data_IF_099650577508
#
_entry.id   IF_099650577508
#
_cell.length_a   1.000
_cell.length_b   1.000
_cell.length_c   1.000
_cell.angle_alpha   90.00
_cell.angle_beta   90.00
_cell.angle_gamma   90.00
#
_symmetry.space_group_name_H-M   'P 1'
#
loop_
_entity.id
_entity.type
_entity.pdbx_description
1 polymer ?
#
# COMPACT_ATOMS: atom_id res chain seq x y z
N UNK A 1 -0.78 0.97 -32.57
CA UNK A 1 -1.44 -0.14 -31.63
C UNK A 1 -1.84 1.05 -30.55
N UNK A 2 -2.76 0.28 -29.57
CA UNK A 2 -2.70 1.34 -28.07
C UNK A 2 -2.41 1.01 -27.20
N UNK A 3 -1.72 1.82 -26.27
CA UNK A 3 -0.61 1.40 -25.13
C UNK A 3 -1.33 1.73 -24.06
N UNK A 4 -1.19 1.57 -22.80
CA UNK A 4 -1.33 1.92 -21.20
C UNK A 4 0.07 1.37 -20.72
N UNK A 5 0.48 3.33 -19.82
CA UNK A 5 1.76 2.98 -19.08
C UNK A 5 1.48 2.54 -17.54
N UNK A 6 2.35 1.82 -17.23
CA UNK A 6 2.57 1.94 -15.58
C UNK A 6 3.78 1.89 -14.92
N UNK A 7 3.67 3.09 -14.11
CA UNK A 7 4.80 3.57 -14.02
C UNK A 7 5.18 3.53 -12.30
N UNK A 8 6.20 2.96 -11.28
CA UNK A 8 6.38 2.82 -10.15
C UNK A 8 7.63 3.16 -9.57
N UNK A 9 7.44 4.54 -8.28
CA UNK A 9 8.44 4.84 -7.67
C UNK A 9 8.07 4.55 -6.17
N UNK A 10 9.28 4.60 -5.77
CA UNK A 10 9.60 4.59 -4.21
C UNK A 10 9.52 5.46 -3.69
N UNK A 11 8.84 5.76 -2.14
CA UNK A 11 9.18 7.20 -1.66
C UNK A 11 10.97 7.11 -1.22
N UNK A 12 11.14 6.27 -0.69
CA UNK A 12 12.71 6.18 0.21
C UNK A 12 13.84 6.55 -0.67
N UNK A 13 13.65 6.09 -1.97
CA UNK A 13 14.59 6.69 -2.71
C UNK A 13 14.70 7.51 -3.40
N UNK A 14 13.16 8.21 -3.70
CA UNK A 14 13.33 9.22 -4.49
C UNK A 14 13.65 11.14 -4.03
N UNK A 15 14.05 11.55 -2.28
CA UNK A 15 14.02 12.08 -1.97
C UNK A 15 15.46 13.09 -2.93
N UNK A 16 16.14 12.26 -3.67
CA UNK A 16 17.61 12.87 -4.22
C UNK A 16 17.86 13.03 -5.53
N UNK A 17 17.12 12.50 -6.28
CA UNK A 17 16.89 12.74 -7.43
C UNK A 17 16.35 12.61 -9.11
N UNK A 18 14.99 12.64 -8.80
CA UNK A 18 14.22 12.12 -10.07
C UNK A 18 14.09 11.65 -10.72
N UNK A 19 15.60 11.25 -11.41
CA UNK A 19 16.04 9.77 -12.52
C UNK A 19 15.15 8.92 -12.31
N UNK A 20 14.41 8.07 -11.31
CA UNK A 20 13.93 7.29 -11.53
C UNK A 20 12.62 7.03 -12.18
N UNK A 21 11.75 7.61 -12.34
CA UNK A 21 11.14 8.37 -13.10
C UNK A 21 10.77 9.02 -14.75
N UNK A 22 11.76 9.62 -14.96
CA UNK A 22 12.09 10.16 -15.86
C UNK A 22 12.94 8.73 -16.94
N UNK A 23 13.95 7.82 -16.41
CA UNK A 23 14.34 6.78 -17.23
C UNK A 23 13.11 5.88 -17.39
N UNK A 24 12.58 5.66 -16.85
CA UNK A 24 11.05 4.92 -17.30
C UNK A 24 10.18 5.50 -18.44
N UNK A 25 10.12 6.77 -18.01
CA UNK A 25 9.13 7.40 -18.96
C UNK A 25 9.22 7.43 -20.45
N UNK A 26 10.76 7.40 -20.24
CA UNK A 26 11.76 7.61 -21.76
C UNK A 26 11.69 6.37 -22.12
N UNK A 27 12.45 4.84 -21.35
CA UNK A 27 12.22 3.92 -21.82
C UNK A 27 10.47 3.16 -22.93
N UNK A 28 9.38 3.81 -21.63
CA UNK A 28 8.19 3.91 -22.61
C UNK A 28 7.99 4.80 -24.04
N UNK A 29 8.49 5.84 -23.98
CA UNK A 29 8.28 6.51 -25.01
C UNK A 29 9.30 6.45 -25.98
N UNK A 30 10.61 5.20 -25.81
CA UNK A 30 10.99 5.05 -26.61
C UNK A 30 10.34 3.92 -27.45
N UNK A 31 9.96 3.14 -26.54
CA UNK A 31 9.53 1.79 -26.72
C UNK A 31 8.14 2.08 -27.51
N UNK A 32 7.18 2.83 -27.47
CA UNK A 32 6.10 2.99 -28.37
C UNK A 32 6.26 4.27 -29.59
N UNK A 33 7.35 4.86 -30.09
CA UNK A 33 7.71 5.56 -30.68
C UNK A 33 7.33 4.72 -31.77
N UNK A 34 6.82 4.98 -33.05
CA UNK A 34 6.34 4.22 -34.25
C UNK A 34 5.63 2.94 -34.40
N UNK A 35 5.24 2.60 -32.82
CA UNK A 35 4.34 1.29 -32.75
C UNK A 35 2.56 1.62 -32.35
N UNK A 36 2.54 2.58 -31.53
CA UNK A 36 1.42 3.28 -31.64
C UNK A 36 1.17 4.55 -30.31
N UNK A 37 0.36 4.70 -29.67
CA UNK A 37 -0.08 5.83 -28.71
C UNK A 37 -0.21 5.17 -27.87
N UNK A 38 -0.01 6.29 -26.79
CA UNK A 38 0.06 6.25 -25.48
C UNK A 38 -1.22 6.73 -24.76
N UNK A 39 -2.34 5.92 -24.87
CA UNK A 39 -3.94 6.10 -24.31
C UNK A 39 -3.99 6.59 -22.60
N UNK A 40 -2.99 6.53 -22.05
CA UNK A 40 -2.93 6.90 -20.66
C UNK A 40 -1.63 6.20 -19.72
N UNK A 41 -1.19 7.21 -18.54
CA UNK A 41 -0.21 6.54 -18.03
C UNK A 41 -1.12 6.59 -16.65
N UNK A 42 -0.20 5.55 -15.57
CA UNK A 42 -0.57 5.19 -14.09
C UNK A 42 1.07 5.51 -13.58
N UNK A 43 0.73 5.72 -12.41
CA UNK A 43 2.04 6.19 -11.49
C UNK A 43 1.73 5.79 -10.20
N UNK A 44 2.20 4.48 -9.60
CA UNK A 44 2.04 4.25 -8.23
C UNK A 44 3.47 4.67 -7.41
N UNK A 45 2.57 5.74 -6.87
CA UNK A 45 4.48 5.86 -5.05
C UNK A 45 3.63 5.27 -3.95
N UNK A 46 4.93 4.12 -4.13
CA UNK A 46 4.82 3.54 -2.72
C UNK A 46 5.66 3.79 -1.44
N UNK A 47 4.98 4.43 -0.67
CA UNK A 47 5.45 4.17 0.73
C UNK A 47 5.41 3.34 1.75
N UNK A 48 6.85 2.55 2.20
CA UNK A 48 6.53 1.29 3.02
C UNK A 48 6.04 0.49 1.95
N UNK A 49 6.02 -0.76 3.23
CA UNK A 49 5.73 -2.19 2.93
C UNK A 49 3.85 -2.34 2.63
N UNK A 50 2.97 -1.21 2.47
CA UNK A 50 1.84 -1.27 1.46
C UNK A 50 1.54 -2.12 0.37
N UNK A 51 0.48 -2.91 0.35
CA UNK A 51 0.53 -4.12 -0.67
C UNK A 51 -1.02 -3.72 -1.43
N UNK A 52 -1.59 -2.59 -0.89
CA UNK A 52 -2.58 -1.97 -2.26
C UNK A 52 -2.01 -1.01 -3.21
N UNK A 53 -2.96 -1.59 -4.01
CA UNK A 53 -2.00 -0.87 -5.84
C UNK A 53 -3.54 -0.57 -6.24
N UNK A 54 -4.15 0.47 -5.94
CA UNK A 54 -5.29 0.85 -6.98
C UNK A 54 -4.71 1.47 -8.09
N UNK A 55 -3.72 2.19 -8.37
CA UNK A 55 -3.05 2.28 -9.95
C UNK A 55 -2.97 1.31 -10.80
N UNK A 56 -2.50 0.21 -10.18
CA UNK A 56 -2.22 -1.13 -10.96
C UNK A 56 -3.68 -1.65 -12.05
N UNK A 57 -4.44 -1.89 -10.61
CA UNK A 57 -5.99 -2.66 -10.87
C UNK A 57 -6.52 -1.19 -11.83
N UNK A 58 -6.29 0.13 -11.96
CA UNK A 58 -7.05 0.73 -12.52
C UNK A 58 -6.39 1.10 -14.37
N UNK A 59 -4.96 0.77 -14.30
CA UNK A 59 -4.07 0.33 -15.39
C UNK A 59 -4.68 -0.90 -16.40
N UNK A 60 -5.06 -2.11 -15.31
CA UNK A 60 -5.55 -2.96 -15.98
C UNK A 60 -6.86 -2.88 -16.64
N UNK A 61 -7.66 -2.21 -15.56
CA UNK A 61 -9.09 -1.62 -16.20
C UNK A 61 -9.00 -1.26 -17.37
N UNK A 62 -8.45 -0.07 -17.55
CA UNK A 62 -8.17 1.00 -18.74
C UNK A 62 -7.81 -0.21 -19.81
N UNK A 63 -6.96 -0.71 -19.46
CA UNK A 63 -5.75 -1.34 -20.62
C UNK A 63 -7.10 -2.55 -21.55
N UNK A 64 -7.76 -3.63 -20.56
CA UNK A 64 -9.07 -4.29 -20.73
C UNK A 64 -9.91 -3.63 -21.64
N UNK A 65 -10.34 -2.33 -21.32
CA UNK A 65 -11.23 -1.54 -21.50
C UNK A 65 -11.29 -0.77 -23.19
N UNK A 66 -10.17 -0.70 -23.46
CA UNK A 66 -9.28 -0.36 -24.83
C UNK A 66 -8.91 -1.10 -25.34
N UNK A 67 -8.47 -2.46 -24.92
CA UNK A 67 -7.92 -3.55 -25.74
C UNK A 67 -6.24 -3.21 -26.31
N UNK A 68 -5.68 -2.42 -25.34
CA UNK A 68 -4.34 -1.29 -25.19
C UNK A 68 -3.73 -2.50 -24.30
N UNK A 69 -2.26 -2.64 -25.10
CA UNK A 69 -1.16 -3.34 -24.17
C UNK A 69 -0.45 -2.26 -22.75
N UNK A 70 -0.68 -3.04 -21.96
CA UNK A 70 0.24 -3.02 -20.75
C UNK A 70 1.40 -2.37 -20.69
N UNK A 71 2.34 -1.33 -20.68
CA UNK A 71 3.42 -0.87 -20.66
C UNK A 71 4.02 -0.92 -19.81
N UNK A 72 5.05 -1.84 -19.19
CA UNK A 72 6.25 -1.05 -18.16
C UNK A 72 7.36 -0.54 -18.77
N UNK A 73 8.17 -0.14 -18.18
CA UNK A 73 9.90 0.26 -18.60
C UNK A 73 10.61 -1.20 -18.04
N UNK A 74 10.63 -1.74 -16.87
CA UNK A 74 11.61 -2.55 -16.60
C UNK A 74 10.82 -3.88 -15.74
N UNK A 75 10.93 -5.03 -15.73
CA UNK A 75 10.46 -6.62 -15.06
C UNK A 75 11.27 -6.10 -13.59
N UNK A 76 12.83 -5.97 -13.73
CA UNK A 76 13.21 -6.23 -12.56
C UNK A 76 12.84 -5.24 -10.91
N UNK A 77 11.87 -4.39 -11.41
CA UNK A 77 11.57 -3.22 -10.06
C UNK A 77 10.21 -3.64 -9.96
N UNK A 78 9.60 -4.69 -10.45
CA UNK A 78 8.04 -5.46 -10.80
C UNK A 78 8.06 -6.90 -10.35
N UNK A 79 8.99 -7.67 -10.78
CA UNK A 79 9.30 -9.03 -10.45
C UNK A 79 10.16 -9.48 -9.25
N UNK A 80 9.82 -8.71 -8.13
CA UNK A 80 9.78 -9.14 -6.82
C UNK A 80 8.36 -9.15 -6.50
N UNK A 81 7.22 -8.78 -6.94
CA UNK A 81 6.05 -9.34 -6.83
C UNK A 81 5.53 -10.13 -7.33
N UNK A 82 5.28 -11.78 -7.45
CA UNK A 82 5.25 -12.83 -7.60
C UNK A 82 3.25 -12.10 -7.69
N UNK A 83 2.77 -11.47 -7.06
CA UNK A 83 1.45 -10.89 -6.87
C UNK A 83 1.05 -10.31 -8.22
N UNK A 84 1.80 -9.11 -8.59
CA UNK A 84 1.93 -8.39 -9.76
C UNK A 84 1.89 -9.60 -11.10
N UNK A 85 2.72 -10.31 -11.41
CA UNK A 85 2.73 -11.32 -12.55
C UNK A 85 1.44 -12.14 -12.20
N UNK A 86 0.76 -12.74 -11.33
CA UNK A 86 -0.23 -13.39 -10.92
C UNK A 86 -1.39 -12.21 -11.46
N UNK A 87 -1.62 -11.15 -10.91
CA UNK A 87 -2.67 -10.41 -11.20
C UNK A 87 -2.73 -10.11 -12.99
N UNK A 88 -1.25 -10.03 -13.61
CA UNK A 88 -1.38 -9.38 -14.83
C UNK A 88 -1.83 -10.75 -15.64
N UNK A 89 -1.31 -12.13 -15.29
CA UNK A 89 -1.87 -13.77 -15.87
C UNK A 89 -3.13 -13.78 -15.90
N UNK A 90 -4.15 -13.34 -14.68
CA UNK A 90 -5.37 -13.61 -14.58
C UNK A 90 -6.09 -12.61 -15.43
N UNK A 91 -6.06 -10.99 -15.81
CA UNK A 91 -6.60 -10.02 -16.06
C UNK A 91 -6.64 -10.11 -18.14
N UNK A 92 -5.83 -11.14 -18.49
CA UNK A 92 -6.04 -11.35 -19.96
C UNK A 92 -5.09 -10.03 -20.63
N UNK A 93 -4.94 -9.22 -20.05
CA UNK A 93 -4.38 -8.24 -21.04
C UNK A 93 -2.99 -8.42 -21.26
N UNK A 94 -2.63 -7.93 -22.94
CA UNK A 94 -1.64 -8.11 -23.20
C UNK A 94 -0.60 -6.87 -22.74
N UNK A 95 0.98 -7.18 -22.44
CA UNK A 95 1.27 -6.59 -21.75
C UNK A 95 3.16 -6.90 -21.64
N UNK A 96 3.67 -5.93 -22.16
CA UNK A 96 5.15 -5.70 -22.39
C UNK A 96 5.78 -5.25 -21.60
N UNK A 97 7.13 -5.67 -21.27
CA UNK A 97 8.02 -4.53 -20.28
C UNK A 97 9.32 -4.49 -21.38
N UNK A 98 9.47 -3.02 -21.34
CA UNK A 98 10.41 -2.16 -22.23
C UNK A 98 11.95 -3.30 -22.31
N UNK A 99 12.12 -3.51 -21.47
CA UNK A 99 13.22 -4.50 -21.27
C UNK A 99 13.72 -5.82 -21.26
N UNK A 100 12.22 -6.35 -21.38
CA UNK A 100 12.04 -7.89 -22.04
C UNK A 100 11.35 -7.81 -23.32
N UNK A 101 11.27 -7.09 -24.16
CA UNK A 101 9.85 -7.32 -25.16
C UNK A 101 9.50 -8.28 -26.15
N UNK A 102 9.97 -9.52 -26.20
CA UNK A 102 10.08 -10.60 -26.20
C UNK A 102 9.27 -11.64 -25.33
N UNK A 103 9.12 -11.25 -24.15
CA UNK A 103 9.03 -12.45 -23.06
C UNK A 103 8.24 -12.45 -22.98
N UNK A 104 7.70 -13.95 -23.38
CA UNK A 104 6.68 -14.92 -23.28
C UNK A 104 5.83 -15.25 -22.22
N UNK A 105 4.83 -14.98 -22.48
CA UNK A 105 4.15 -15.70 -20.92
C UNK A 105 4.37 -16.49 -20.28
N UNK A 106 5.60 -17.35 -20.80
CA UNK A 106 6.07 -18.74 -19.91
C UNK A 106 7.19 -18.40 -19.33
N UNK A 107 8.25 -17.37 -20.45
CA UNK A 107 9.31 -16.45 -19.64
C UNK A 107 8.74 -16.00 -18.60
N UNK A 108 7.62 -15.30 -18.42
CA UNK A 108 7.21 -14.71 -17.46
C UNK A 108 6.87 -15.99 -15.90
N UNK A 109 6.31 -16.62 -15.76
CA UNK A 109 6.18 -17.57 -15.13
C UNK A 109 7.70 -17.98 -14.53
N UNK A 110 8.45 -18.44 -15.23
CA UNK A 110 9.40 -19.05 -15.03
C UNK A 110 10.38 -17.54 -14.03
N UNK A 111 10.36 -16.86 -14.49
CA UNK A 111 11.01 -15.70 -13.49
C UNK A 111 10.19 -15.13 -12.49
N UNK A 112 8.94 -15.12 -12.67
CA UNK A 112 8.09 -15.02 -11.31
C UNK A 112 8.56 -16.50 -9.97
N UNK A 113 8.83 -17.42 -10.66
CA UNK A 113 8.96 -18.79 -9.59
C UNK A 113 10.39 -18.50 -9.37
N UNK A 114 10.98 -18.29 -10.52
CA UNK A 114 12.77 -17.82 -9.91
C UNK A 114 12.60 -17.20 -8.59
N UNK A 115 11.61 -15.93 -8.89
CA UNK A 115 12.04 -14.71 -7.71
C UNK A 115 11.00 -15.34 -6.44
N UNK A 116 9.93 -15.41 -6.69
CA UNK A 116 9.71 -16.53 -5.21
C UNK A 116 10.63 -17.33 -4.43
N UNK A 117 11.32 -18.60 -5.14
CA UNK A 117 12.14 -19.42 -4.20
C UNK A 117 13.68 -18.18 -4.12
N UNK A 118 13.97 -17.39 -4.86
CA UNK A 118 15.07 -16.41 -4.16
C UNK A 118 14.82 -15.66 -2.84
N UNK A 119 12.86 -15.26 -2.72
CA UNK A 119 12.55 -14.80 -1.86
C UNK A 119 12.46 -15.53 -0.30
N UNK A 120 11.84 -16.36 -0.65
CA UNK A 120 12.15 -17.80 0.01
C UNK A 120 13.50 -18.08 0.85
N UNK A 121 13.80 -18.47 -0.16
CA UNK A 121 16.16 -18.85 0.42
C UNK A 121 16.39 -17.70 1.48
N UNK A 122 16.25 -16.19 0.88
CA UNK A 122 16.54 -14.84 1.80
C UNK A 122 15.82 -15.33 2.96
N UNK A 123 14.15 -15.56 2.93
CA UNK A 123 13.77 -16.01 4.42
C UNK A 123 14.52 -16.47 5.39
N UNK A 124 14.90 -17.93 4.67
CA UNK A 124 14.95 -18.72 5.47
C UNK A 124 16.14 -18.78 5.96
N UNK A 125 17.45 -17.88 4.93
CA UNK A 125 18.55 -17.84 5.75
C UNK A 125 19.04 -16.78 6.59
N UNK A 126 17.94 -15.56 6.42
CA UNK A 126 17.65 -14.42 7.94
C UNK A 126 17.15 -15.13 9.17
N UNK A 127 16.16 -15.80 9.06
CA UNK A 127 15.36 -17.02 9.77
C UNK A 127 16.71 -17.83 10.21
N UNK A 128 17.79 -18.75 9.98
CA UNK A 128 19.03 -19.30 10.24
C UNK A 128 19.69 -18.31 11.24
N UNK A 129 20.07 -17.76 10.32
CA UNK A 129 21.16 -16.95 10.57
C UNK A 129 20.67 -16.22 12.53
N UNK A 130 19.42 -15.38 12.55
CA UNK A 130 18.75 -14.85 13.91
C UNK A 130 18.84 -16.04 14.87
N UNK A 131 17.99 -17.20 14.18
CA UNK A 131 18.07 -18.46 15.34
C UNK A 131 19.93 -18.84 15.91
N UNK A 132 20.46 -18.09 14.92
CA UNK A 132 22.21 -18.98 15.62
C UNK A 132 22.68 -17.79 16.55
N UNK A 133 22.26 -16.35 16.16
CA UNK A 133 22.46 -15.09 16.87
C UNK A 133 21.84 -15.43 18.12
N UNK A 134 20.54 -15.58 18.45
CA UNK A 134 19.93 -16.27 19.20
C UNK A 134 20.64 -17.12 20.80
N UNK A 135 21.21 -18.33 19.87
CA UNK A 135 21.93 -19.33 20.66
C UNK A 135 22.75 -18.40 21.17
N UNK A 136 23.90 -17.75 20.80
CA UNK A 136 25.09 -17.28 20.87
C UNK A 136 24.89 -16.09 21.87
N UNK A 137 23.33 -15.86 22.55
CA UNK A 137 23.17 -15.02 23.63
C UNK A 137 22.84 -13.64 23.09
N UNK A 138 23.12 -13.46 21.83
CA UNK A 138 22.87 -11.54 21.06
C UNK A 138 21.10 -11.46 21.18
N UNK A 139 20.69 -10.25 22.20
CA UNK A 139 20.07 -9.81 21.97
C UNK A 139 18.93 -9.51 20.94
N UNK A 140 17.88 -9.86 20.20
CA UNK A 140 17.65 -9.44 19.16
C UNK A 140 16.62 -8.53 19.40
N UNK A 141 16.28 -7.22 18.17
CA UNK A 141 15.18 -5.97 18.04
C UNK A 141 16.05 -5.18 19.58
N UNK A 142 15.56 -3.73 19.21
CA UNK A 142 15.55 -2.60 19.97
C UNK A 142 15.59 -2.89 21.67
N UNK A 143 16.80 -2.97 22.58
CA UNK A 143 16.13 -3.58 24.08
C UNK A 143 15.94 -2.33 24.56
N UNK A 144 16.15 -0.96 24.31
CA UNK A 144 15.45 -0.27 24.76
C UNK A 144 14.16 0.89 24.27
N UNK A 145 13.32 0.27 23.66
CA UNK A 145 12.21 0.35 22.76
C UNK A 145 11.37 1.97 23.32
N UNK A 146 11.79 2.24 24.28
CA UNK A 146 11.62 3.80 24.85
C UNK A 146 11.54 4.76 23.64
N UNK A 147 12.14 4.76 22.44
CA UNK A 147 11.75 5.48 21.29
C UNK A 147 10.49 5.28 20.95
N UNK A 148 10.93 3.75 20.22
CA UNK A 148 9.65 3.83 19.83
C UNK A 148 8.00 3.57 20.26
N UNK A 149 8.27 4.01 21.57
CA UNK A 149 6.71 4.27 22.61
C UNK A 149 6.26 5.36 22.56
N UNK A 150 7.38 6.30 22.70
CA UNK A 150 7.23 7.40 22.28
C UNK A 150 6.18 8.10 20.78
N UNK A 151 7.26 7.48 20.06
CA UNK A 151 6.77 7.70 18.75
C UNK A 151 5.40 7.39 18.24
N UNK A 152 4.82 5.97 19.07
CA UNK A 152 3.85 5.63 19.01
C UNK A 152 2.88 6.12 19.91
N UNK A 153 3.17 6.28 21.15
CA UNK A 153 2.10 7.69 21.95
C UNK A 153 1.90 8.47 21.09
N UNK A 154 2.79 9.43 20.33
CA UNK A 154 2.52 10.77 19.85
C UNK A 154 1.42 10.16 18.41
N UNK A 155 1.53 9.04 17.91
CA UNK A 155 1.20 8.90 16.56
C UNK A 155 -0.62 8.42 17.35
N UNK A 156 -0.27 7.78 18.09
CA UNK A 156 -2.10 7.57 18.83
C UNK A 156 -2.41 8.43 19.72
N UNK A 157 -1.70 9.63 19.77
CA UNK A 157 -2.71 10.84 20.25
C UNK A 157 -3.45 11.70 19.01
N UNK A 158 -2.19 11.85 18.08
CA UNK A 158 -2.67 12.56 16.89
C UNK A 158 -3.77 11.95 16.19
N UNK A 159 -3.78 10.50 15.60
CA UNK A 159 -4.87 9.79 15.35
C UNK A 159 -5.97 10.11 16.28
N UNK A 160 -5.98 9.65 17.65
CA UNK A 160 -6.91 10.00 18.50
C UNK A 160 -7.89 11.18 18.78
N UNK A 161 -7.04 12.45 18.32
CA UNK A 161 -7.30 13.47 18.15
C UNK A 161 -8.03 13.84 16.94
N UNK A 162 -7.83 13.04 15.68
CA UNK A 162 -8.46 13.69 14.07
C UNK A 162 -10.06 12.71 14.19
N UNK A 163 -9.45 11.88 14.77
CA UNK A 163 -11.16 10.74 14.88
C UNK A 163 -12.04 11.44 15.60
N UNK A 164 -11.66 11.70 17.15
CA UNK A 164 -12.43 12.63 17.62
C UNK A 164 -13.18 13.89 16.85
N UNK A 165 -12.17 14.83 16.43
CA UNK A 165 -12.94 15.71 15.21
C UNK A 165 -14.47 15.50 14.76
N UNK A 166 -13.77 13.93 13.54
CA UNK A 166 -14.80 14.08 12.90
C UNK A 166 -16.30 13.02 13.96
N UNK A 167 -15.89 12.53 15.16
CA UNK A 167 -16.96 11.91 15.48
C UNK A 167 -18.16 12.81 16.86
N UNK A 168 -17.25 14.15 17.10
CA UNK A 168 -17.71 14.63 18.19
C UNK A 168 -18.85 16.09 17.53
N UNK A 169 -18.95 16.17 16.17
CA UNK A 169 -20.25 16.78 16.21
C UNK A 169 -21.62 16.15 16.21
N UNK A 170 -21.31 14.49 15.91
CA UNK A 170 -22.45 13.51 15.81
C UNK A 170 -23.37 13.41 17.62
N UNK A 171 -21.41 12.90 18.36
CA UNK A 171 -21.75 12.93 19.82
C UNK A 171 -23.14 14.17 20.03
N UNK A 172 -22.41 15.61 20.37
CA UNK A 172 -22.63 16.55 20.40
C UNK A 172 -24.50 16.99 19.85
N UNK A 173 -24.77 16.77 18.37
CA UNK A 173 -26.01 16.99 18.13
C UNK A 173 -27.12 15.40 19.11
N UNK A 174 -26.23 14.44 19.03
CA UNK A 174 -27.26 13.32 20.24
C UNK A 174 -27.65 13.96 21.08
N UNK A 175 -26.19 14.46 22.26
CA UNK A 175 -26.19 15.26 23.24
C UNK A 175 -27.67 15.91 23.13
N UNK A 176 -27.51 17.09 21.94
CA UNK A 176 -28.47 18.57 22.28
C UNK A 176 -29.93 17.41 22.35
N UNK A 177 -29.90 16.08 21.78
CA UNK A 177 -31.57 15.99 21.71
C UNK A 177 -32.14 15.08 23.21
N UNK A 178 -31.03 15.38 24.35
CA UNK A 178 -31.47 14.63 25.44
C UNK A 178 -30.48 13.57 25.89
N UNK A 179 -29.99 12.84 25.38
CA UNK A 179 -29.55 11.56 25.20
C UNK A 179 -28.29 11.42 26.30
N UNK A 180 -28.31 10.24 27.15
CA UNK A 180 -27.64 10.33 27.89
C UNK A 180 -26.14 9.75 27.40
N UNK A 181 -25.16 9.40 28.04
CA UNK A 181 -23.99 8.98 27.17
C UNK A 181 -23.98 7.49 26.91
N UNK A 182 -24.72 6.11 27.78
CA UNK A 182 -25.03 5.28 27.03
C UNK A 182 -25.80 4.86 26.23
N UNK A 183 -26.67 6.02 26.02
CA UNK A 183 -27.68 6.05 24.73
C UNK A 183 -27.03 6.54 23.46
N UNK A 184 -25.71 7.45 23.91
CA UNK A 184 -25.32 7.69 22.65
C UNK A 184 -24.60 7.01 21.87
N UNK A 185 -24.04 5.80 22.97
CA UNK A 185 -22.87 5.12 22.56
C UNK A 185 -23.49 3.82 21.66
N UNK A 186 -24.66 3.73 22.09
CA UNK A 186 -25.84 2.86 21.08
C UNK A 186 -25.80 3.36 20.04
N UNK A 187 -26.39 4.71 20.04
CA UNK A 187 -26.59 5.04 18.48
C UNK A 187 -25.85 5.34 17.58
N UNK A 188 -24.67 5.85 18.27
CA UNK A 188 -23.27 5.02 17.53
C UNK A 188 -22.68 3.76 16.75
N UNK A 189 -23.42 2.99 17.23
CA UNK A 189 -23.43 1.37 16.80
C UNK A 189 -24.71 1.13 15.62
N UNK A 190 -25.68 1.72 15.88
CA UNK A 190 -26.89 1.68 15.05
C UNK A 190 -26.13 2.32 14.17
N UNK A 191 -26.09 3.95 14.09
CA UNK A 191 -25.24 4.10 12.97
C UNK A 191 -24.26 3.68 11.77
N UNK A 192 -23.71 2.45 12.44
CA UNK A 192 -22.47 1.72 12.33
C UNK A 192 -20.97 2.58 11.81
N UNK A 193 -21.14 3.79 12.91
CA UNK A 193 -19.48 4.59 13.21
C UNK A 193 -19.08 3.43 14.13
N UNK A 194 -17.73 3.06 13.74
CA UNK A 194 -17.06 2.21 14.72
C UNK A 194 -16.10 3.11 15.65
N UNK A 195 -15.48 2.59 16.86
CA UNK A 195 -14.53 2.88 17.32
C UNK A 195 -13.33 3.07 16.75
N UNK A 196 -12.26 3.54 17.50
CA UNK A 196 -11.26 3.69 16.96
C UNK A 196 -9.87 2.46 16.34
N UNK A 197 -10.74 1.47 17.45
CA UNK A 197 -10.35 0.00 17.58
C UNK A 197 -10.48 -1.36 16.95
N UNK A 198 -12.50 -0.42 16.08
CA UNK A 198 -13.32 -1.65 15.86
C UNK A 198 -14.21 -2.23 16.91
N UNK A 199 -13.91 -1.74 17.95
CA UNK A 199 -14.25 -2.49 19.13
C UNK A 199 -16.21 -1.69 19.20
N UNK A 200 -16.90 -2.16 20.17
CA UNK A 200 -18.23 -1.99 20.92
C UNK A 200 -18.28 -0.14 21.65
N UNK A 201 -19.06 0.23 20.92
CA UNK A 201 -19.22 2.19 22.14
C UNK A 201 -19.59 2.03 23.44
N UNK A 202 -18.61 2.28 24.14
CA UNK A 202 -18.55 2.62 25.49
C UNK A 202 -19.14 4.06 26.04
N UNK A 203 -19.98 4.33 26.64
CA UNK A 203 -20.26 5.78 27.64
C UNK A 203 -19.30 6.02 27.98
N UNK A 204 -18.23 5.13 28.74
CA UNK A 204 -16.92 5.74 28.77
C UNK A 204 -15.81 6.93 28.01
N UNK A 205 -16.15 5.33 26.53
CA UNK A 205 -15.47 6.15 25.17
C UNK A 205 -16.17 7.35 24.69
N UNK A 206 -17.21 7.80 24.77
CA UNK A 206 -17.84 9.25 24.25
C UNK A 206 -17.66 10.11 25.23
N UNK A 207 -17.78 9.71 26.58
CA UNK A 207 -17.09 10.40 27.57
C UNK A 207 -15.67 11.34 27.32
N UNK A 208 -14.93 9.98 27.18
CA UNK A 208 -13.50 11.03 26.55
C UNK A 208 -13.43 11.42 25.52
N UNK A 209 -13.92 11.05 25.02
CA UNK A 209 -14.20 12.16 23.36
C UNK A 209 -14.60 13.51 23.77
N UNK A 210 -15.82 13.98 24.43
CA UNK A 210 -16.03 14.64 25.29
C UNK A 210 -15.23 16.00 25.71
N UNK A 211 -14.42 14.51 26.75
CA UNK A 211 -13.49 15.44 27.66
C UNK A 211 -12.44 16.18 26.52
N UNK A 212 -12.00 16.11 25.53
CA UNK A 212 -11.19 16.43 24.19
C UNK A 212 -11.60 17.81 23.84
N UNK A 213 -12.93 17.94 23.82
CA UNK A 213 -13.68 19.21 24.05
C UNK A 213 -12.88 20.72 24.53
N UNK A 214 -12.15 20.59 25.58
CA UNK A 214 -11.50 21.62 26.35
C UNK A 214 -10.09 21.78 25.62
N UNK A 215 -9.93 22.86 25.40
CA UNK A 215 -8.38 22.75 24.91
C UNK A 215 -6.98 22.78 26.51
#
# INVERSE_FOLDING_TARGET
>A
MLFVAYYRVSTDRQGRSGLGLDAQRAAVTTYIAGRGELAADFTEIESGSKIDRPQLAAALEMASRKRAVLVIARLDRLARNVAFIAGLMDSRVEFVACDMPHASRLTLHILAAVAEHEREMISQRTKAALAEAKRRGVRLGNPDGREARVLAAVANRTEAVRRAVIVLPVIESLQAQGLGLRAIARELERRGIKTARGGRWAAATVRAILARRRP
#
